data_IF_877230132241
#
_entry.id   IF_877230132241
#
_cell.length_a   1.000
_cell.length_b   1.000
_cell.length_c   1.000
_cell.angle_alpha   90.00
_cell.angle_beta   90.00
_cell.angle_gamma   90.00
#
_symmetry.space_group_name_H-M   'P 1'
#
loop_
_entity.id
_entity.type
_entity.pdbx_description
1 polymer ?
#
# COMPACT_ATOMS: atom_id res chain seq x y z
N UNK A 1 3.30 17.91 39.36
CA UNK A 1 2.60 17.23 38.00
C UNK A 1 3.71 16.93 37.45
N UNK A 2 3.19 15.14 37.30
CA UNK A 2 4.09 14.04 36.49
C UNK A 2 3.91 14.65 34.71
N UNK A 3 4.78 14.63 33.87
CA UNK A 3 4.60 14.78 32.67
C UNK A 3 4.38 13.58 32.27
N UNK A 4 3.78 13.44 32.21
CA UNK A 4 3.00 12.22 31.00
C UNK A 4 3.42 12.34 29.24
N UNK A 5 4.21 11.63 29.53
CA UNK A 5 5.00 10.82 27.81
C UNK A 5 3.98 10.03 27.50
N UNK A 6 3.01 11.15 26.48
CA UNK A 6 2.29 10.36 25.76
C UNK A 6 3.10 9.98 24.73
N UNK A 7 3.57 8.44 24.61
CA UNK A 7 3.76 7.33 23.82
C UNK A 7 2.61 7.44 23.26
N UNK A 8 2.61 8.31 22.08
CA UNK A 8 1.46 8.17 20.93
C UNK A 8 3.07 6.92 19.85
N UNK A 9 2.27 5.82 20.19
CA UNK A 9 2.76 4.30 19.94
C UNK A 9 2.58 5.37 17.72
N UNK A 10 3.60 5.21 17.02
CA UNK A 10 3.55 5.31 15.55
C UNK A 10 2.48 4.88 15.07
N UNK A 11 1.31 5.64 14.99
CA UNK A 11 0.46 5.21 13.90
C UNK A 11 1.28 4.64 12.86
N UNK A 12 1.03 3.50 11.98
CA UNK A 12 1.70 3.33 10.66
C UNK A 12 0.76 3.59 10.06
N UNK A 13 0.63 4.82 9.34
CA UNK A 13 0.09 5.92 8.46
C UNK A 13 0.52 4.48 7.21
N UNK A 14 0.37 3.79 6.89
CA UNK A 14 0.71 2.66 5.90
C UNK A 14 -0.95 2.66 4.46
N UNK A 15 -0.90 3.33 3.44
CA UNK A 15 -1.86 3.18 2.23
C UNK A 15 -1.86 2.47 1.29
N UNK A 16 -2.75 1.40 1.01
CA UNK A 16 -2.30 0.66 0.30
C UNK A 16 -3.27 1.45 -1.79
N UNK A 17 -2.53 1.21 -2.31
CA UNK A 17 -2.48 1.80 -3.62
C UNK A 17 -2.17 1.01 -4.66
N UNK A 18 -2.70 1.02 -5.88
CA UNK A 18 -2.66 0.24 -7.39
C UNK A 18 -0.79 0.77 -7.62
N UNK A 19 -1.01 2.27 -7.97
CA UNK A 19 0.44 2.96 -8.68
C UNK A 19 0.85 3.99 -7.83
N UNK A 20 1.47 5.02 -8.26
CA UNK A 20 1.89 6.15 -7.90
C UNK A 20 0.93 7.17 -7.63
N UNK A 21 0.09 7.12 -9.17
CA UNK A 21 -1.00 7.80 -9.69
C UNK A 21 -2.57 7.48 -8.99
N UNK A 22 -2.73 6.22 -8.43
CA UNK A 22 -3.91 6.20 -7.84
C UNK A 22 -2.85 6.94 -5.77
N UNK A 23 -1.42 6.85 -5.68
CA UNK A 23 -1.26 7.73 -4.34
C UNK A 23 -1.55 8.76 -4.66
N UNK A 24 -1.09 9.89 -5.59
CA UNK A 24 -1.28 10.88 -5.64
C UNK A 24 -2.86 11.35 -5.67
N UNK A 25 -3.64 10.77 -6.77
CA UNK A 25 -4.99 10.89 -6.37
C UNK A 25 -5.13 10.61 -4.90
N UNK A 26 -4.72 9.76 -4.07
CA UNK A 26 -5.55 9.45 -2.40
C UNK A 26 -4.55 10.56 -1.52
N UNK A 27 -3.65 11.30 -2.33
CA UNK A 27 -2.88 12.11 -0.74
C UNK A 27 -3.20 13.70 -1.68
N UNK A 28 -4.14 13.91 -2.80
CA UNK A 28 -4.66 15.42 -3.46
C UNK A 28 -3.53 15.90 -4.27
N UNK A 29 -2.70 15.04 -4.58
CA UNK A 29 -1.48 15.87 -5.56
C UNK A 29 -1.00 15.32 -6.85
N UNK A 30 -0.42 15.90 -7.95
CA UNK A 30 -0.12 15.02 -8.50
C UNK A 30 1.10 13.97 -8.49
N UNK A 31 0.99 12.96 -9.58
CA UNK A 31 2.31 11.54 -9.90
C UNK A 31 3.51 12.12 -8.97
N UNK A 32 3.84 13.54 -10.02
CA UNK A 32 4.96 13.91 -9.90
C UNK A 32 5.11 14.62 -8.44
N UNK A 33 4.67 14.96 -7.56
CA UNK A 33 4.65 15.50 -5.94
C UNK A 33 4.71 14.16 -5.02
N UNK A 34 4.17 12.96 -5.63
CA UNK A 34 4.66 12.09 -4.89
C UNK A 34 5.78 11.57 -5.34
N UNK A 35 5.90 11.67 -6.49
CA UNK A 35 7.74 11.34 -6.80
C UNK A 35 8.57 12.05 -6.07
N UNK A 36 8.27 13.58 -5.59
CA UNK A 36 8.99 14.48 -4.56
C UNK A 36 9.08 13.89 -3.69
N UNK A 37 7.85 13.52 -3.05
CA UNK A 37 8.03 13.31 -1.74
C UNK A 37 8.33 11.91 -1.01
N UNK A 38 8.95 11.18 -2.29
CA UNK A 38 9.55 9.54 -2.37
C UNK A 38 10.84 10.24 -2.42
N UNK A 39 11.45 11.09 -3.21
CA UNK A 39 12.96 11.42 -3.04
C UNK A 39 13.37 12.03 -1.81
N UNK A 40 12.77 13.17 -1.39
CA UNK A 40 12.23 13.56 0.06
C UNK A 40 12.43 12.37 1.30
N UNK A 41 11.95 11.15 0.72
CA UNK A 41 11.82 10.24 1.78
C UNK A 41 10.82 10.45 2.92
N UNK A 42 9.53 11.21 2.32
CA UNK A 42 8.22 11.84 3.26
C UNK A 42 7.56 10.55 3.18
N UNK A 43 7.43 9.57 1.76
CA UNK A 43 6.70 8.53 1.73
C UNK A 43 7.26 7.32 1.35
N UNK A 44 7.42 5.85 1.39
CA UNK A 44 7.74 5.26 1.02
C UNK A 44 6.94 3.92 0.66
N UNK A 45 7.20 3.15 -0.46
CA UNK A 45 6.30 2.05 -0.91
C UNK A 45 6.86 1.26 0.00
N UNK A 46 5.82 0.13 0.49
CA UNK A 46 5.63 -1.36 1.35
C UNK A 46 5.71 -2.42 0.63
N UNK A 47 5.50 -2.25 -0.69
CA UNK A 47 5.45 -3.28 -1.75
C UNK A 47 3.59 -3.45 -1.78
N UNK A 48 3.38 -4.64 -2.60
CA UNK A 48 1.83 -4.85 -2.56
C UNK A 48 1.33 -5.91 -1.58
N UNK A 49 -0.02 -6.09 -1.16
CA UNK A 49 -0.19 -6.63 0.11
C UNK A 49 -1.31 -7.71 -0.48
N UNK A 50 -1.49 -8.48 -0.31
CA UNK A 50 -2.58 -9.69 -0.16
C UNK A 50 -2.55 -10.68 0.51
N UNK A 51 -3.06 -11.25 1.74
CA UNK A 51 -3.21 -12.90 1.81
C UNK A 51 -4.40 -13.62 1.47
N UNK A 52 -3.69 -14.49 0.62
CA UNK A 52 -4.79 -15.21 -0.04
C UNK A 52 -5.32 -16.93 0.84
N UNK A 53 -4.43 -17.09 1.80
CA UNK A 53 -5.04 -18.20 2.59
C UNK A 53 -5.11 -19.28 1.76
N UNK A 54 -5.81 -20.04 2.48
CA UNK A 54 -6.28 -21.52 1.77
C UNK A 54 -7.16 -21.73 0.60
N UNK A 55 -7.66 -20.70 0.09
CA UNK A 55 -8.49 -20.32 -1.08
C UNK A 55 -7.48 -20.14 -2.21
N UNK A 56 -5.92 -19.97 -1.56
CA UNK A 56 -5.13 -20.06 -2.70
C UNK A 56 -4.98 -20.97 -3.77
N UNK A 57 -5.25 -22.45 -3.62
CA UNK A 57 -5.22 -23.61 -4.61
C UNK A 57 -6.56 -23.26 -5.57
N UNK A 58 -8.11 -22.69 -4.72
CA UNK A 58 -9.50 -22.88 -5.86
C UNK A 58 -8.47 -21.39 -6.49
N UNK A 59 -8.14 -20.44 -6.51
CA UNK A 59 -7.84 -19.11 -7.10
C UNK A 59 -6.78 -19.68 -8.11
N UNK A 60 -5.62 -20.25 -7.91
CA UNK A 60 -4.68 -20.86 -8.76
C UNK A 60 -5.89 -21.54 -10.09
N UNK A 61 -6.41 -22.77 -9.57
CA UNK A 61 -6.84 -23.29 -10.68
C UNK A 61 -7.96 -22.72 -11.42
N UNK A 62 -8.80 -21.74 -10.82
CA UNK A 62 -9.67 -20.91 -11.58
C UNK A 62 -9.02 -19.90 -12.69
N UNK A 63 -7.50 -19.92 -12.64
CA UNK A 63 -7.28 -18.49 -13.00
C UNK A 63 -6.26 -19.28 -14.57
N UNK A 64 -6.35 -21.36 -14.44
CA UNK A 64 -6.54 -22.04 -15.27
C UNK A 64 -7.24 -22.30 -16.06
N UNK A 65 -8.76 -22.28 -15.45
CA UNK A 65 -9.33 -22.33 -16.56
C UNK A 65 -9.67 -21.39 -17.12
N UNK A 66 -10.39 -20.42 -16.24
CA UNK A 66 -10.78 -19.07 -17.06
C UNK A 66 -9.72 -18.25 -18.18
N UNK A 67 -8.38 -18.69 -18.12
CA UNK A 67 -7.53 -18.30 -19.28
C UNK A 67 -7.00 -16.87 -19.34
N UNK A 68 -6.78 -16.45 -18.11
CA UNK A 68 -6.06 -14.76 -17.56
C UNK A 68 -4.95 -15.32 -17.31
N UNK A 69 -4.20 -16.51 -17.92
CA UNK A 69 -2.75 -16.99 -17.59
C UNK A 69 -2.79 -17.26 -19.54
N UNK A 70 -3.36 -17.06 -20.58
CA UNK A 70 -3.10 -17.40 -22.00
C UNK A 70 -2.89 -15.62 -22.83
#
# INVERSE_FOLDING_TARGET
MKDQEVVMGARHEVVLVGDGKDLGTVLGCSEDTVEDMRDMGYVESRGELWSVGPARDYLRDQAWADGLWD
#
